data_IF_577254558602
#
_entry.id   IF_577254558602
#
_cell.length_a   1.000
_cell.length_b   1.000
_cell.length_c   1.000
_cell.angle_alpha   90.00
_cell.angle_beta   90.00
_cell.angle_gamma   90.00
#
_symmetry.space_group_name_H-M   'P 1'
#
loop_
_entity.id
_entity.type
_entity.pdbx_description
1 polymer ?
#
# COMPACT_ATOMS: atom_id res chain seq x y z
N UNK A 1 -49.56 -36.94 -27.85
CA UNK A 1 -47.97 -37.18 -28.42
C UNK A 1 -47.31 -35.99 -28.41
N UNK A 2 -47.56 -35.10 -27.43
CA UNK A 2 -46.12 -35.82 -26.17
C UNK A 2 -44.64 -35.11 -27.24
N UNK A 3 -44.33 -34.13 -26.41
CA UNK A 3 -42.53 -33.55 -26.85
C UNK A 3 -42.76 -31.93 -26.64
N UNK A 4 -43.75 -31.06 -27.30
CA UNK A 4 -44.03 -29.71 -27.34
C UNK A 4 -44.36 -28.76 -26.06
N UNK A 5 -44.64 -29.52 -24.95
CA UNK A 5 -45.15 -29.05 -23.88
C UNK A 5 -44.20 -29.51 -22.65
N UNK A 6 -43.18 -30.06 -22.68
CA UNK A 6 -41.95 -30.57 -21.75
C UNK A 6 -41.17 -29.67 -21.54
N UNK A 7 -40.59 -28.95 -22.60
CA UNK A 7 -39.13 -28.37 -22.75
C UNK A 7 -38.78 -27.07 -22.81
N UNK A 8 -40.28 -26.24 -22.24
CA UNK A 8 -40.27 -24.78 -21.95
C UNK A 8 -40.14 -24.37 -20.65
N UNK A 9 -40.32 -25.24 -19.16
CA UNK A 9 -40.71 -24.64 -18.09
C UNK A 9 -38.94 -25.15 -17.05
N UNK A 10 -37.86 -25.24 -18.13
CA UNK A 10 -37.12 -25.76 -17.30
C UNK A 10 -35.99 -24.83 -17.35
N UNK A 11 -35.84 -23.29 -17.41
CA UNK A 11 -34.75 -22.23 -17.52
C UNK A 11 -36.01 -20.93 -17.70
N UNK A 12 -35.43 -20.41 -15.74
CA UNK A 12 -34.62 -20.77 -14.78
C UNK A 12 -35.42 -20.11 -13.63
N UNK A 13 -35.99 -21.17 -13.20
CA UNK A 13 -36.84 -20.46 -11.55
C UNK A 13 -35.79 -20.67 -10.57
N UNK A 14 -34.49 -21.01 -11.52
CA UNK A 14 -33.34 -21.47 -9.83
C UNK A 14 -32.39 -20.29 -9.81
N UNK A 15 -32.38 -19.56 -10.69
CA UNK A 15 -31.40 -18.39 -11.30
C UNK A 15 -31.97 -16.62 -10.37
N UNK A 16 -33.09 -16.92 -9.90
CA UNK A 16 -33.05 -15.83 -9.25
C UNK A 16 -33.26 -15.34 -7.64
N UNK A 17 -32.47 -16.45 -6.81
CA UNK A 17 -31.81 -16.95 -5.75
C UNK A 17 -30.62 -16.67 -5.33
N UNK A 18 -29.85 -16.18 -6.55
CA UNK A 18 -28.69 -16.25 -6.22
C UNK A 18 -27.79 -14.56 -6.44
N UNK A 19 -28.56 -13.71 -6.41
CA UNK A 19 -28.23 -12.50 -6.27
C UNK A 19 -28.79 -11.82 -5.83
N UNK A 20 -28.06 -11.06 -4.60
CA UNK A 20 -27.96 -9.65 -3.37
C UNK A 20 -27.84 -10.31 -2.10
N UNK A 21 -26.99 -11.55 -1.87
CA UNK A 21 -26.04 -11.30 -0.56
C UNK A 21 -24.96 -10.89 -1.00
N UNK A 22 -24.55 -9.97 -1.94
CA UNK A 22 -23.52 -9.25 -2.10
C UNK A 22 -23.82 -7.95 -0.66
N UNK A 23 -23.64 -8.80 0.57
CA UNK A 23 -22.40 -7.87 1.83
C UNK A 23 -21.48 -7.20 1.25
N UNK A 24 -21.26 -6.79 0.77
CA UNK A 24 -20.06 -5.44 0.49
C UNK A 24 -20.71 -4.81 1.91
N UNK A 25 -19.80 -5.44 2.77
CA UNK A 25 -19.29 -5.31 4.06
C UNK A 25 -18.62 -4.12 3.58
N UNK A 26 -19.40 -3.07 3.43
CA UNK A 26 -18.18 -1.70 3.13
C UNK A 26 -17.72 -1.77 4.41
N UNK A 27 -15.93 -1.81 4.55
CA UNK A 27 -14.92 -1.69 5.53
C UNK A 27 -15.24 -0.32 6.24
N UNK A 28 -16.28 -0.12 6.82
CA UNK A 28 -16.10 0.93 7.46
C UNK A 28 -14.87 0.95 8.23
N UNK A 29 -13.53 1.81 7.32
CA UNK A 29 -12.36 2.41 8.46
C UNK A 29 -12.75 2.94 8.98
N UNK A 30 -13.14 2.80 10.26
CA UNK A 30 -13.27 3.81 11.57
C UNK A 30 -11.77 4.43 11.44
N UNK A 31 -11.48 5.05 10.59
CA UNK A 31 -9.97 5.98 10.76
C UNK A 31 -10.56 7.13 11.90
N UNK A 32 -10.48 6.75 13.09
CA UNK A 32 -10.52 8.10 14.16
C UNK A 32 -10.16 9.67 13.64
N UNK A 33 -10.75 10.25 13.06
CA UNK A 33 -10.03 11.24 13.09
C UNK A 33 -9.47 12.55 14.06
N UNK A 34 -9.24 11.85 14.98
CA UNK A 34 -8.17 12.74 15.47
C UNK A 34 -7.66 13.87 14.76
N UNK A 35 -7.27 14.97 15.15
CA UNK A 35 -6.52 15.87 14.18
C UNK A 35 -5.27 15.53 14.39
N UNK A 36 -4.62 14.59 13.89
CA UNK A 36 -3.36 14.00 13.46
C UNK A 36 -2.70 14.28 11.88
N UNK A 37 -1.58 14.66 12.19
CA UNK A 37 -0.56 14.56 11.25
C UNK A 37 -1.66 13.84 9.70
N UNK A 38 -1.28 14.76 8.68
CA UNK A 38 -1.83 13.84 7.50
C UNK A 38 -0.67 13.25 6.48
N UNK A 39 0.25 13.57 6.93
CA UNK A 39 1.66 13.56 5.98
C UNK A 39 2.92 14.35 6.45
N UNK A 40 3.67 13.80 5.62
CA UNK A 40 5.49 14.46 5.53
C UNK A 40 5.58 13.99 4.81
N UNK A 41 6.59 16.05 4.27
CA UNK A 41 6.86 15.76 2.91
C UNK A 41 8.90 16.20 3.24
N UNK A 42 9.60 15.16 2.73
CA UNK A 42 11.14 15.07 3.40
C UNK A 42 12.00 15.55 1.80
N UNK A 43 12.62 16.45 2.42
CA UNK A 43 13.69 17.14 1.50
C UNK A 43 15.00 16.90 2.14
N UNK A 44 15.76 16.36 1.40
CA UNK A 44 17.64 16.36 1.94
C UNK A 44 18.02 15.30 0.96
N UNK A 45 19.33 15.25 1.94
CA UNK A 45 20.43 14.12 1.36
C UNK A 45 19.96 12.57 1.67
N UNK A 46 21.16 11.90 1.83
CA UNK A 46 21.32 10.62 2.19
C UNK A 46 20.73 10.02 3.42
N UNK A 47 20.56 10.89 4.64
CA UNK A 47 20.91 10.88 6.10
C UNK A 47 19.39 10.82 5.78
N UNK A 48 18.07 11.21 5.17
CA UNK A 48 16.45 11.32 4.96
C UNK A 48 16.14 10.36 3.61
N UNK A 49 17.18 9.51 3.12
CA UNK A 49 16.63 8.75 1.80
C UNK A 49 16.03 7.58 2.10
N UNK A 50 15.12 7.52 1.60
CA UNK A 50 13.96 6.29 2.31
C UNK A 50 14.18 5.07 1.00
N UNK A 51 15.27 5.55 0.06
CA UNK A 51 15.18 4.43 -1.46
C UNK A 51 14.89 5.54 -2.05
N UNK A 52 14.80 6.60 -2.47
CA UNK A 52 14.68 7.28 -4.05
C UNK A 52 15.70 7.06 -5.04
N UNK A 53 16.77 6.68 -4.50
CA UNK A 53 17.91 6.45 -5.73
C UNK A 53 17.50 5.20 -6.50
N UNK A 54 16.70 4.01 -5.15
CA UNK A 54 16.78 2.89 -5.98
C UNK A 54 16.39 3.03 -7.72
N UNK A 55 15.25 4.34 -7.74
CA UNK A 55 14.56 4.33 -9.24
C UNK A 55 15.07 5.53 -9.80
N UNK A 56 16.30 5.60 -9.07
CA UNK A 56 16.40 6.49 -10.30
C UNK A 56 18.24 6.24 -11.37
N UNK A 57 18.79 7.08 -12.56
CA UNK A 57 19.56 6.63 -12.96
C UNK A 57 20.91 7.03 -12.23
N UNK A 58 20.99 6.31 -11.18
CA UNK A 58 22.48 7.30 -10.71
C UNK A 58 23.46 6.34 -9.65
N UNK A 59 24.69 6.47 -9.86
CA UNK A 59 25.44 5.38 -8.54
C UNK A 59 24.87 5.43 -7.13
N UNK A 60 24.11 6.60 -6.82
CA UNK A 60 23.73 6.45 -5.38
C UNK A 60 22.85 5.15 -4.52
N UNK A 61 22.76 4.30 -5.45
CA UNK A 61 21.75 3.37 -4.60
C UNK A 61 22.30 2.79 -3.31
N UNK A 62 21.39 2.30 -2.40
CA UNK A 62 22.11 1.69 -1.19
C UNK A 62 21.57 0.70 -1.23
N UNK A 63 20.76 0.23 -2.14
CA UNK A 63 20.27 -1.67 -2.06
C UNK A 63 20.89 -2.65 -2.21
N UNK A 64 21.89 -2.61 -0.96
CA UNK A 64 23.22 -3.97 -0.86
C UNK A 64 23.18 -3.66 0.51
N UNK A 65 23.45 -5.10 0.74
CA UNK A 65 24.67 -4.92 2.66
C UNK A 65 25.69 -4.09 2.19
N UNK A 66 26.06 -3.40 3.67
CA UNK A 66 25.48 -3.51 5.03
C UNK A 66 23.87 -2.95 4.97
N UNK A 67 23.69 -2.35 4.09
CA UNK A 67 22.48 -1.43 4.57
C UNK A 67 21.06 -2.13 4.12
N UNK A 68 20.22 -1.91 5.15
CA UNK A 68 18.88 -2.71 5.35
C UNK A 68 19.01 -4.04 5.96
N UNK A 69 20.25 -4.36 6.95
CA UNK A 69 20.75 -5.67 7.77
C UNK A 69 19.05 -5.99 8.65
N UNK A 70 18.95 -4.80 9.38
CA UNK A 70 17.99 -5.09 10.44
C UNK A 70 16.74 -4.64 9.91
N UNK A 71 16.40 -4.51 8.40
CA UNK A 71 14.74 -4.86 8.24
C UNK A 71 14.58 -6.24 8.20
N UNK A 72 13.65 -6.48 7.73
CA UNK A 72 13.68 -8.09 7.84
C UNK A 72 12.93 -8.26 6.59
N UNK A 73 12.96 -7.32 5.50
CA UNK A 73 13.51 -7.90 4.06
C UNK A 73 14.52 -7.21 3.35
N UNK A 74 15.79 -7.11 4.07
CA UNK A 74 17.16 -7.05 3.78
C UNK A 74 17.07 -5.36 2.94
N UNK A 75 18.02 -5.12 2.21
CA UNK A 75 18.46 -3.74 1.63
C UNK A 75 17.45 -3.00 1.04
N UNK A 76 17.53 -1.84 1.90
CA UNK A 76 15.76 -1.23 2.03
C UNK A 76 15.89 0.08 0.78
N UNK A 77 17.44 0.67 0.50
CA UNK A 77 17.67 1.63 -0.11
C UNK A 77 17.88 2.63 0.68
N UNK A 78 17.60 2.73 2.18
CA UNK A 78 17.92 3.64 3.32
C UNK A 78 19.45 3.57 3.41
N UNK A 79 20.27 4.61 3.65
CA UNK A 79 21.54 4.98 3.91
C UNK A 79 21.91 4.72 5.56
N UNK A 80 21.46 3.29 5.77
CA UNK A 80 21.55 3.07 7.45
C UNK A 80 21.34 1.25 7.73
N UNK A 81 21.25 0.70 8.60
CA UNK A 81 21.16 -0.66 8.70
C UNK A 81 19.96 -1.23 9.07
N UNK A 82 18.67 0.21 9.24
CA UNK A 82 17.27 -0.29 9.52
C UNK A 82 16.86 1.31 9.14
N UNK A 83 15.94 1.48 9.78
CA UNK A 83 15.28 3.00 9.79
C UNK A 83 16.01 4.00 9.72
N UNK A 84 15.89 4.98 9.07
CA UNK A 84 16.63 6.37 9.25
C UNK A 84 15.66 7.12 10.06
N UNK A 85 16.49 8.59 10.05
CA UNK A 85 15.65 9.83 10.94
C UNK A 85 14.08 9.63 10.95
N UNK A 86 13.91 9.99 9.63
CA UNK A 86 12.20 10.51 9.24
C UNK A 86 11.49 9.05 9.21
N UNK A 87 11.50 7.80 9.05
CA UNK A 87 10.79 6.93 9.87
C UNK A 87 10.41 7.25 11.16
N UNK A 88 11.73 7.45 12.07
CA UNK A 88 11.19 7.19 13.56
C UNK A 88 10.20 8.44 13.47
N UNK A 89 10.48 9.50 13.30
CA UNK A 89 9.53 10.97 13.03
C UNK A 89 8.23 10.40 12.81
N UNK A 90 8.40 9.39 11.11
CA UNK A 90 6.94 9.06 10.47
C UNK A 90 5.73 8.18 11.70
N UNK A 91 6.60 7.64 12.81
CA UNK A 91 6.01 6.41 13.80
C UNK A 91 5.91 7.84 15.29
N UNK A 92 6.53 8.61 15.15
CA UNK A 92 6.17 9.47 16.60
C UNK A 92 5.29 10.16 15.78
N UNK A 93 5.07 10.47 14.20
CA UNK A 93 4.03 11.05 14.24
C UNK A 93 2.43 10.11 13.79
N UNK A 94 2.53 9.37 13.92
CA UNK A 94 1.81 8.29 13.70
C UNK A 94 1.55 8.13 12.30
N UNK A 95 2.17 8.05 11.28
CA UNK A 95 1.74 8.06 9.73
C UNK A 95 1.67 6.76 9.79
N UNK A 96 0.78 5.98 8.42
CA UNK A 96 0.89 5.11 8.75
C UNK A 96 2.17 4.17 7.57
N UNK A 97 3.36 3.47 8.89
CA UNK A 97 3.88 2.43 8.55
C UNK A 97 5.44 3.34 8.09
N UNK A 98 6.05 2.96 7.05
CA UNK A 98 7.69 3.49 6.44
C UNK A 98 7.26 4.12 5.67
N UNK A 99 8.16 5.19 5.50
CA UNK A 99 7.77 6.33 4.24
C UNK A 99 8.45 5.79 3.47
N UNK A 100 7.40 5.79 2.42
CA UNK A 100 7.71 5.39 1.22
C UNK A 100 8.83 6.05 0.22
N UNK A 101 9.69 5.60 -0.84
CA UNK A 101 10.20 5.95 -1.94
C UNK A 101 9.43 7.00 -2.62
N UNK A 102 9.20 8.51 -2.69
CA UNK A 102 8.71 9.53 -3.73
C UNK A 102 8.90 9.02 -4.99
N UNK A 103 10.32 8.74 -5.44
CA UNK A 103 10.45 7.89 -6.63
C UNK A 103 10.21 6.99 -7.22
N UNK A 104 9.04 6.04 -6.39
CA UNK A 104 8.73 4.77 -6.48
C UNK A 104 7.63 4.88 -7.63
N UNK A 105 7.53 4.23 -8.59
CA UNK A 105 6.36 4.36 -9.70
C UNK A 105 5.02 3.86 -8.74
N UNK A 106 4.96 2.64 -7.48
CA UNK A 106 4.44 2.11 -6.48
C UNK A 106 3.50 3.57 -5.44
N UNK A 107 4.24 4.57 -4.78
CA UNK A 107 3.81 5.71 -4.96
C UNK A 107 2.68 6.23 -5.19
N UNK A 108 1.94 6.24 -5.29
CA UNK A 108 0.47 6.95 -5.86
C UNK A 108 -0.22 7.20 -4.51
N UNK A 109 -1.16 8.46 -4.82
CA UNK A 109 -2.56 8.97 -4.44
C UNK A 109 -2.04 8.93 -2.98
N UNK A 110 -3.02 8.08 -1.58
CA UNK A 110 -2.68 8.51 -0.57
C UNK A 110 -1.59 8.21 -0.27
N UNK A 111 -0.71 7.35 -0.77
CA UNK A 111 0.69 6.85 -0.48
C UNK A 111 1.39 8.33 -0.24
N UNK A 112 1.33 9.26 -1.09
CA UNK A 112 1.94 10.37 -1.83
C UNK A 112 1.84 11.59 -0.18
N UNK A 113 0.55 11.48 0.30
CA UNK A 113 0.67 12.52 1.80
C UNK A 113 0.90 12.11 2.83
N UNK A 114 0.90 10.72 3.03
CA UNK A 114 1.62 10.13 4.11
C UNK A 114 3.15 9.69 4.07
N UNK A 115 3.67 10.50 3.39
CA UNK A 115 5.43 10.27 3.09
C UNK A 115 5.64 9.98 1.30
#
# INVERSE_FOLDING_TARGET
MEIKLLLLCLFPLASFFLQCNCHCAASKKKGTAASGIRGMFVFGSSLVDNGNNNFLQNKAKVNYLPYGIDFPYGPSGRYTNGKNVIDLLGEQLQLPGLIPPFADPSTKASKIVHG
#
